data_IF_462937334380
#
_entry.id   IF_462937334380
#
_cell.length_a   1.000
_cell.length_b   1.000
_cell.length_c   1.000
_cell.angle_alpha   90.00
_cell.angle_beta   90.00
_cell.angle_gamma   90.00
#
_symmetry.space_group_name_H-M   'P 1'
#
loop_
_entity.id
_entity.type
_entity.pdbx_description
1 polymer ?
#
# COMPACT_ATOMS: atom_id res chain seq x y z
N UNK A 1 -10.97 -2.34 -28.82
CA UNK A 1 -11.27 -2.59 -27.93
C UNK A 1 -9.86 -3.43 -26.90
N UNK A 2 -9.73 -4.87 -27.60
CA UNK A 2 -8.94 -5.76 -27.00
C UNK A 2 -7.47 -5.96 -27.56
N UNK A 3 -7.28 -5.42 -28.54
CA UNK A 3 -5.70 -5.11 -28.58
C UNK A 3 -5.13 -3.67 -27.50
N UNK A 4 -6.08 -2.80 -27.16
CA UNK A 4 -5.64 -1.39 -26.61
C UNK A 4 -4.85 -2.20 -25.21
N UNK A 5 -6.05 -3.27 -24.94
CA UNK A 5 -6.25 -3.83 -23.36
C UNK A 5 -4.93 -4.23 -23.11
N UNK A 6 -4.52 -5.38 -24.45
CA UNK A 6 -3.46 -6.15 -24.66
C UNK A 6 -2.07 -5.50 -24.13
N UNK A 7 -1.90 -4.28 -24.92
CA UNK A 7 -0.40 -3.40 -25.46
C UNK A 7 -0.29 -2.83 -24.12
N UNK A 8 -1.30 -2.48 -23.61
CA UNK A 8 -1.38 -2.23 -22.36
C UNK A 8 -0.82 -2.60 -21.24
N UNK A 9 -1.74 -3.85 -21.18
CA UNK A 9 -0.66 -5.00 -19.97
C UNK A 9 0.00 -5.59 -20.05
N UNK A 10 0.79 -5.69 -21.25
CA UNK A 10 2.17 -5.34 -21.89
C UNK A 10 3.01 -4.43 -21.43
N UNK A 11 3.10 -3.13 -21.60
CA UNK A 11 3.90 -1.82 -20.89
C UNK A 11 3.70 -1.78 -19.51
N UNK A 12 2.47 -2.26 -18.59
CA UNK A 12 2.60 -2.70 -17.10
C UNK A 12 3.55 -3.83 -16.62
N UNK A 13 3.35 -4.41 -17.37
CA UNK A 13 4.44 -6.17 -16.86
C UNK A 13 5.69 -5.70 -17.23
N UNK A 14 6.00 -5.24 -18.25
CA UNK A 14 7.21 -4.65 -18.57
C UNK A 14 7.92 -3.49 -17.45
N UNK A 15 7.00 -2.75 -17.19
CA UNK A 15 7.62 -1.65 -16.03
C UNK A 15 8.00 -2.28 -15.00
N UNK A 16 7.00 -3.10 -14.27
CA UNK A 16 7.23 -4.09 -13.10
C UNK A 16 8.69 -4.69 -13.27
N UNK A 17 8.89 -5.88 -14.56
CA UNK A 17 9.67 -6.53 -14.95
C UNK A 17 11.03 -5.23 -14.97
N UNK A 18 10.85 -4.70 -14.74
CA UNK A 18 12.51 -3.36 -15.65
C UNK A 18 12.32 -2.80 -14.10
N UNK A 19 11.29 -2.81 -13.20
CA UNK A 19 11.93 -1.72 -11.70
C UNK A 19 11.38 -2.42 -10.29
N UNK A 20 11.93 -4.41 -10.79
CA UNK A 20 11.79 -5.22 -9.91
C UNK A 20 12.69 -4.42 -8.50
N UNK A 21 13.94 -4.54 -8.63
CA UNK A 21 15.01 -4.43 -7.93
C UNK A 21 15.10 -3.44 -7.29
N UNK A 22 14.23 -2.32 -7.77
CA UNK A 22 13.75 -0.99 -6.92
C UNK A 22 12.56 -1.46 -5.85
N UNK A 23 11.49 -1.96 -6.75
CA UNK A 23 10.62 -2.64 -5.75
C UNK A 23 11.28 -2.97 -4.54
N UNK A 24 12.01 -4.06 -5.00
CA UNK A 24 12.51 -4.92 -3.68
C UNK A 24 13.60 -3.81 -2.58
N UNK A 25 14.47 -2.99 -3.23
CA UNK A 25 15.16 -1.52 -2.16
C UNK A 25 13.71 -0.94 -1.47
N UNK A 26 12.74 -0.85 -1.97
CA UNK A 26 11.30 -0.05 -1.35
C UNK A 26 10.76 -0.99 -0.22
N UNK A 27 10.77 -2.16 -0.95
CA UNK A 27 10.76 -3.34 0.33
C UNK A 27 11.36 -2.99 1.59
N UNK A 28 12.46 -3.43 1.29
CA UNK A 28 13.67 -2.92 2.36
C UNK A 28 13.21 -1.91 2.93
N UNK A 29 13.53 -0.98 2.77
CA UNK A 29 13.57 0.50 3.31
C UNK A 29 12.17 0.68 4.08
N UNK A 30 10.90 0.19 3.73
CA UNK A 30 9.85 0.39 4.31
C UNK A 30 9.90 -0.57 5.78
N UNK A 31 10.37 -1.89 5.41
CA UNK A 31 10.35 -3.26 6.41
C UNK A 31 11.50 -2.81 7.34
N UNK A 32 12.24 -1.99 6.86
CA UNK A 32 13.19 -1.64 8.62
C UNK A 32 12.85 -0.49 8.80
N UNK A 33 11.52 0.14 8.99
CA UNK A 33 10.58 1.22 10.07
C UNK A 33 10.16 0.70 10.99
N UNK A 34 10.48 0.03 12.15
CA UNK A 34 9.98 0.28 12.87
C UNK A 34 7.95 0.88 12.87
N UNK A 35 7.11 0.01 12.94
CA UNK A 35 5.73 1.02 12.51
C UNK A 35 5.20 -0.37 12.93
N UNK A 36 5.12 -0.59 14.55
CA UNK A 36 4.00 -1.06 15.51
C UNK A 36 3.09 -1.24 15.81
N UNK A 37 1.91 -1.50 16.12
CA UNK A 37 0.75 -1.23 16.15
C UNK A 37 0.11 0.01 17.75
N UNK A 38 -0.05 1.14 17.44
CA UNK A 38 -0.07 1.72 18.97
C UNK A 38 1.49 2.91 18.97
N UNK A 39 2.48 2.80 17.60
CA UNK A 39 3.34 3.56 17.18
C UNK A 39 3.21 4.18 16.55
N UNK A 40 3.06 5.72 17.62
CA UNK A 40 2.68 6.89 16.16
C UNK A 40 3.66 7.40 15.22
N UNK A 41 4.73 7.65 16.09
CA UNK A 41 5.89 7.75 15.82
C UNK A 41 6.71 6.90 14.45
N UNK A 42 5.87 6.02 14.90
CA UNK A 42 6.71 4.69 13.62
C UNK A 42 5.75 4.18 12.14
N UNK A 43 4.25 4.42 12.86
CA UNK A 43 3.37 4.71 11.59
C UNK A 43 3.97 5.62 11.03
N UNK A 44 3.74 7.02 11.60
CA UNK A 44 3.91 8.57 10.60
C UNK A 44 5.47 7.85 9.71
N UNK A 45 6.33 7.75 10.52
CA UNK A 45 7.78 7.36 9.71
C UNK A 45 7.30 6.36 8.22
N UNK A 46 7.00 5.57 8.49
CA UNK A 46 6.58 4.67 7.60
C UNK A 46 5.42 5.40 6.59
N UNK A 47 4.15 5.82 6.80
CA UNK A 47 3.35 6.64 6.40
C UNK A 47 4.49 8.23 5.61
N UNK A 48 5.33 8.41 5.91
CA UNK A 48 6.11 9.33 5.19
C UNK A 48 6.62 9.23 3.96
N UNK A 49 7.33 7.99 3.95
CA UNK A 49 8.08 6.85 3.00
C UNK A 49 6.75 7.06 2.26
N UNK A 50 6.04 6.14 1.84
CA UNK A 50 4.78 6.13 1.36
C UNK A 50 4.50 7.78 0.68
N UNK A 51 3.95 8.70 1.16
CA UNK A 51 3.71 9.44 0.72
C UNK A 51 5.21 10.56 0.01
N UNK A 52 6.10 10.23 0.28
CA UNK A 52 7.17 10.73 -0.89
C UNK A 52 6.95 9.98 -2.12
N UNK A 53 6.56 8.88 -2.19
CA UNK A 53 6.69 7.94 -3.68
C UNK A 53 5.32 8.73 -4.40
N UNK A 54 4.31 8.56 -3.43
CA UNK A 54 2.69 8.59 -3.69
C UNK A 54 3.32 10.42 -4.51
N UNK A 55 3.25 10.99 -3.71
CA UNK A 55 3.92 12.55 -4.56
C UNK A 55 4.82 12.65 -5.55
N UNK A 56 5.79 11.60 -5.95
CA UNK A 56 6.64 11.59 -6.64
C UNK A 56 5.73 11.21 -8.13
N UNK A 57 4.57 10.23 -8.07
CA UNK A 57 3.82 10.05 -9.39
C UNK A 57 2.70 11.27 -9.48
N UNK A 58 2.54 12.05 -8.57
CA UNK A 58 2.11 13.44 -8.74
C UNK A 58 0.23 13.06 -7.88
N UNK A 59 0.55 12.24 -6.86
CA UNK A 59 -0.74 12.33 -5.90
C UNK A 59 -0.35 13.73 -5.12
N UNK A 60 -1.60 14.01 -4.56
CA UNK A 60 -1.41 14.80 -3.06
C UNK A 60 -1.93 13.94 -2.14
N UNK A 61 -1.25 14.13 -0.92
CA UNK A 61 -1.53 13.43 0.38
C UNK A 61 -1.71 14.03 1.10
N UNK A 62 -2.69 13.48 2.25
CA UNK A 62 -3.53 14.03 3.59
C UNK A 62 -2.28 13.15 4.96
N UNK A 63 -2.04 13.46 5.69
CA UNK A 63 -1.82 13.45 6.91
C UNK A 63 -2.94 13.07 8.18
N UNK A 64 -3.53 12.50 8.66
CA UNK A 64 -4.38 11.88 9.74
C UNK A 64 -4.04 11.46 11.14
N UNK A 65 -4.31 12.09 12.29
CA UNK A 65 -3.56 11.46 13.49
C UNK A 65 -4.69 11.34 14.18
N UNK A 66 -4.22 10.51 15.28
CA UNK A 66 -4.49 10.25 16.73
C UNK A 66 -3.74 10.02 17.45
N UNK A 67 -4.04 9.45 18.98
CA UNK A 67 -2.61 9.60 19.76
C UNK A 67 -1.81 8.34 19.82
N UNK A 68 -2.31 7.35 18.87
CA UNK A 68 -1.53 6.17 19.03
C UNK A 68 -1.20 5.85 17.11
N UNK A 69 -1.71 6.26 16.61
CA UNK A 69 -1.32 6.16 14.99
C UNK A 69 -1.34 7.65 13.79
N UNK A 70 -0.15 7.36 12.74
CA UNK A 70 -0.46 8.53 11.68
C UNK A 70 -1.11 7.52 10.31
N UNK A 71 -2.37 8.24 10.04
CA UNK A 71 -2.82 7.59 8.36
C UNK A 71 -2.58 8.65 7.58
N UNK A 72 -2.44 7.73 6.02
CA UNK A 72 -1.95 8.81 4.60
C UNK A 72 -3.16 8.17 4.09
N UNK A 73 -3.63 9.40 3.70
CA UNK A 73 -4.86 9.82 2.56
C UNK A 73 -4.04 10.04 1.29
N UNK A 74 -3.61 9.22 0.35
CA UNK A 74 -3.27 10.01 -1.00
C UNK A 74 -4.29 9.78 -2.12
N UNK A 75 -3.84 10.91 -3.31
CA UNK A 75 -5.04 11.33 -4.03
C UNK A 75 -4.54 11.26 -5.29
N UNK A 76 -4.96 10.63 -6.33
CA UNK A 76 -4.15 10.51 -8.01
C UNK A 76 -4.83 11.20 -8.61
N UNK A 77 -5.48 12.18 -9.15
CA UNK A 77 -5.92 12.60 -10.60
C UNK A 77 -6.27 12.01 -11.80
N UNK A 78 -7.25 11.55 -12.01
CA UNK A 78 -7.58 10.95 -13.44
C UNK A 78 -8.45 11.81 -14.47
N UNK A 79 -8.75 11.80 -15.66
CA UNK A 79 -9.55 11.86 -16.89
C UNK A 79 -10.70 11.11 -17.13
N UNK A 80 -11.06 9.87 -16.15
CA UNK A 80 -12.51 8.83 -16.19
C UNK A 80 -13.08 9.45 -15.73
N UNK A 81 -13.67 8.16 -15.01
CA UNK A 81 -15.29 8.83 -14.27
C UNK A 81 -15.59 8.13 -13.41
N UNK A 82 -15.01 7.27 -12.75
CA UNK A 82 -14.65 6.68 -11.16
C UNK A 82 -13.95 6.33 -10.36
N UNK A 83 -14.35 6.59 -9.31
CA UNK A 83 -13.37 6.99 -8.09
C UNK A 83 -12.99 5.28 -7.57
N UNK A 84 -11.70 4.81 -7.44
CA UNK A 84 -11.39 3.67 -6.50
C UNK A 84 -10.78 3.97 -5.52
N UNK A 85 -11.01 3.42 -4.54
CA UNK A 85 -10.45 3.44 -3.24
C UNK A 85 -9.77 2.13 -3.08
N UNK A 86 -7.95 2.52 -2.80
CA UNK A 86 -7.67 1.61 -2.19
C UNK A 86 -7.41 1.64 -0.86
N UNK A 87 -7.30 0.38 -0.22
CA UNK A 87 -6.90 0.32 1.25
C UNK A 87 -5.44 -0.78 1.72
N UNK A 88 -4.61 -0.23 2.42
CA UNK A 88 -3.50 -0.89 2.41
C UNK A 88 -3.56 -0.90 3.98
N UNK A 89 -2.21 -0.96 4.93
CA UNK A 89 -1.20 -0.82 6.30
C UNK A 89 -0.50 -1.06 6.11
N UNK A 90 0.10 0.16 7.11
CA UNK A 90 1.72 0.20 7.68
C UNK A 90 2.62 -0.08 8.66
N UNK A 91 1.06 -0.10 10.31
CA UNK A 91 1.42 -1.07 11.18
C UNK A 91 1.77 -2.67 11.05
N UNK A 92 2.40 -3.14 12.32
CA UNK A 92 2.61 -4.30 12.54
C UNK A 92 2.22 -4.80 13.67
N UNK A 93 2.13 -5.92 14.18
CA UNK A 93 1.93 -6.72 15.25
C UNK A 93 3.66 -6.50 16.23
N UNK A 94 4.65 -6.08 15.78
CA UNK A 94 5.78 -5.59 16.29
C UNK A 94 6.39 -4.72 16.93
N UNK A 95 6.58 -4.77 17.94
CA UNK A 95 7.19 -3.47 18.81
C UNK A 95 8.02 -3.26 18.43
N UNK A 96 8.55 -1.85 18.50
CA UNK A 96 9.63 -0.69 18.26
C UNK A 96 11.25 -1.70 18.87
N UNK A 97 12.01 -1.54 17.84
CA UNK A 97 13.57 -2.66 17.81
C UNK A 97 13.31 -3.95 17.03
N UNK A 98 12.31 -4.37 16.59
CA UNK A 98 12.04 -5.75 15.79
C UNK A 98 12.61 -5.28 14.36
N UNK A 99 12.53 -3.96 14.13
CA UNK A 99 13.55 -3.99 12.38
C UNK A 99 14.93 -4.10 12.90
N UNK A 100 15.64 -3.51 13.62
CA UNK A 100 16.84 -3.79 14.03
C UNK A 100 17.18 -5.20 14.73
N UNK A 101 16.38 -6.09 15.09
CA UNK A 101 16.83 -7.13 15.54
C UNK A 101 16.66 -8.47 14.44
N UNK A 102 15.71 -8.02 13.47
CA UNK A 102 15.28 -8.95 12.32
C UNK A 102 15.37 -8.19 11.08
N UNK A 103 16.69 -7.28 10.73
CA UNK A 103 16.26 -6.74 9.34
C UNK A 103 15.84 -7.79 8.33
N UNK A 104 15.01 -6.67 7.26
CA UNK A 104 14.97 -7.10 6.15
C UNK A 104 15.99 -7.95 5.11
N UNK A 105 15.80 -8.90 4.55
CA UNK A 105 16.75 -9.93 4.19
C UNK A 105 15.88 -10.94 3.10
N UNK A 106 16.56 -11.11 1.69
CA UNK A 106 16.17 -12.21 1.20
C UNK A 106 17.04 -13.33 0.96
N UNK A 107 15.97 -14.63 1.13
CA UNK A 107 17.20 -15.66 1.00
C UNK A 107 17.56 -16.81 -0.26
N UNK A 108 17.99 -17.25 -0.15
CA UNK A 108 18.45 -18.66 -1.20
C UNK A 108 17.55 -19.19 -1.75
N UNK A 109 16.20 -19.37 -1.20
CA UNK A 109 15.18 -19.20 -2.27
C UNK A 109 14.13 -18.25 -2.82
N UNK A 110 14.68 -17.20 -2.71
CA UNK A 110 14.10 -16.23 -3.11
C UNK A 110 12.48 -15.63 -2.47
N UNK A 111 13.01 -15.53 -0.83
CA UNK A 111 11.90 -15.47 -0.01
C UNK A 111 12.18 -14.20 1.03
N UNK A 112 11.78 -13.08 1.03
CA UNK A 112 12.19 -12.10 2.15
C UNK A 112 11.03 -12.19 3.06
N UNK A 113 12.32 -11.87 4.18
CA UNK A 113 12.02 -11.61 5.98
C UNK A 113 12.41 -10.47 6.14
N UNK A 114 11.50 -10.07 7.29
CA UNK A 114 11.34 -8.79 7.98
C UNK A 114 10.11 -8.62 8.30
N UNK A 115 9.86 -7.71 9.49
CA UNK A 115 8.40 -7.52 10.07
C UNK A 115 7.76 -6.69 9.56
N UNK A 116 6.26 -7.62 9.38
CA UNK A 116 5.75 -6.69 8.50
C UNK A 116 5.49 -6.99 7.06
N UNK A 117 6.81 -7.48 6.57
CA UNK A 117 7.28 -7.73 4.43
C UNK A 117 6.08 -8.46 4.10
N UNK A 118 5.59 -9.41 4.64
CA UNK A 118 4.39 -9.82 3.80
C UNK A 118 3.03 -9.49 4.52
N UNK A 119 2.55 -8.95 5.41
CA UNK A 119 1.50 -7.98 5.99
C UNK A 119 1.83 -6.60 6.63
N UNK A 120 1.56 -5.92 5.73
CA UNK A 120 1.39 -5.47 4.90
C UNK A 120 2.25 -4.84 3.96
N UNK A 121 2.96 -4.41 4.24
CA UNK A 121 4.11 -3.58 3.63
C UNK A 121 4.68 -4.18 2.48
N UNK A 122 4.43 -5.19 2.00
CA UNK A 122 4.74 -5.58 0.10
C UNK A 122 3.56 -5.17 -0.29
N UNK A 123 2.64 -4.93 0.08
CA UNK A 123 1.22 -5.00 -0.81
C UNK A 123 0.97 -3.07 -0.63
N UNK A 124 1.74 -2.69 0.18
CA UNK A 124 1.92 -1.04 0.17
C UNK A 124 2.97 -0.82 -0.47
N UNK A 125 4.08 -1.56 -0.55
CA UNK A 125 4.69 -1.21 -2.31
C UNK A 125 4.62 -1.86 -3.52
N UNK A 126 3.30 -2.77 -3.38
CA UNK A 126 3.04 -3.07 -4.87
C UNK A 126 2.19 -2.05 -5.53
N UNK A 127 1.26 -1.59 -4.24
CA UNK A 127 0.17 -0.45 -4.92
C UNK A 127 1.20 1.30 -5.80
N UNK A 128 2.33 1.04 -5.35
CA UNK A 128 3.09 2.18 -5.66
C UNK A 128 3.32 2.13 -7.03
N UNK A 129 3.90 0.62 -6.98
CA UNK A 129 4.79 0.29 -8.25
C UNK A 129 3.57 -0.14 -9.30
N UNK A 130 2.16 -0.61 -8.93
CA UNK A 130 1.07 -0.62 -9.89
C UNK A 130 0.75 1.02 -10.49
N UNK A 131 0.61 1.89 -9.31
CA UNK A 131 -0.02 2.93 -9.95
C UNK A 131 1.64 3.57 -10.74
N UNK A 132 2.90 3.80 -10.46
CA UNK A 132 3.65 3.91 -11.47
C UNK A 132 3.59 3.32 -13.06
N UNK A 133 3.63 2.09 -12.89
CA UNK A 133 3.44 1.44 -14.15
C UNK A 133 2.19 1.75 -14.87
N UNK A 134 0.89 1.78 -13.96
CA UNK A 134 -0.28 2.48 -14.76
C UNK A 134 -0.12 3.75 -15.53
N UNK A 135 0.88 4.74 -15.28
CA UNK A 135 0.88 6.26 -14.91
C UNK A 135 2.21 5.83 -16.48
N UNK A 136 2.67 4.82 -16.05
CA UNK A 136 4.07 5.28 -17.80
C UNK A 136 3.60 4.59 -18.52
N UNK A 137 2.54 3.67 -18.43
CA UNK A 137 1.40 3.10 -19.84
C UNK A 137 0.46 3.66 -20.20
N UNK A 138 0.49 5.60 -19.85
CA UNK A 138 -0.26 5.95 -20.03
C UNK A 138 -1.87 5.99 -19.94
N UNK A 139 -1.54 5.22 -18.66
CA UNK A 139 -3.26 4.80 -18.01
C UNK A 139 -3.73 6.05 -17.08
N UNK A 140 -4.87 6.33 -17.49
CA UNK A 140 -5.09 7.78 -16.34
C UNK A 140 -6.95 7.52 -16.70
N UNK A 141 -7.75 6.53 -16.91
CA UNK A 141 -9.01 6.49 -17.37
C UNK A 141 -9.89 5.80 -16.22
N UNK A 142 -9.66 6.88 -14.99
CA UNK A 142 -10.26 6.66 -14.10
C UNK A 142 -10.48 8.47 -13.10
N UNK A 143 -11.44 8.73 -12.43
CA UNK A 143 -11.50 9.97 -11.89
C UNK A 143 -10.49 10.62 -10.93
N UNK A 144 -10.78 9.55 -10.06
CA UNK A 144 -9.46 9.48 -8.91
C UNK A 144 -8.80 7.98 -8.15
N UNK A 145 -7.56 7.91 -7.84
CA UNK A 145 -7.60 6.67 -7.27
C UNK A 145 -6.80 7.74 -5.57
N UNK A 146 -8.13 7.11 -4.71
CA UNK A 146 -7.65 7.09 -2.88
C UNK A 146 -6.96 6.09 -2.42
N UNK A 147 -5.54 5.98 -2.34
CA UNK A 147 -4.63 5.53 -1.77
C UNK A 147 -4.95 5.60 -0.34
N UNK A 148 -5.50 4.40 0.72
CA UNK A 148 -5.48 5.20 2.14
C UNK A 148 -4.57 4.10 2.71
N UNK A 149 -3.55 4.81 3.70
CA UNK A 149 -2.55 3.69 4.20
C UNK A 149 -3.11 3.71 5.88
N UNK A 150 -3.70 3.07 6.14
CA UNK A 150 -3.99 2.59 7.99
C UNK A 150 -2.83 2.65 8.98
N UNK A 151 -2.45 2.74 9.70
CA UNK A 151 -1.52 3.08 10.60
C UNK A 151 -2.14 2.23 12.15
N UNK A 152 -3.26 1.44 12.48
CA UNK A 152 -4.19 1.12 12.62
C UNK A 152 -4.64 -0.48 12.76
N UNK A 153 -4.51 -0.87 11.56
CA UNK A 153 -5.38 -2.48 11.34
C UNK A 153 -5.34 -3.52 12.17
N UNK A 154 -3.76 -4.02 12.32
CA UNK A 154 -3.43 -5.10 13.44
C UNK A 154 -4.14 -4.76 14.83
N UNK A 155 -4.37 -3.66 15.41
CA UNK A 155 -5.09 -3.50 16.61
C UNK A 155 -6.57 -2.78 16.55
N UNK A 156 -7.61 -2.63 15.36
CA UNK A 156 -8.44 -2.66 14.85
C UNK A 156 -8.65 -1.00 15.58
N UNK A 157 -9.31 0.24 15.18
CA UNK A 157 -9.45 1.55 15.52
C UNK A 157 -10.61 2.01 15.00
N UNK A 158 -11.37 2.89 15.85
CA UNK A 158 -12.56 3.92 15.35
C UNK A 158 -11.80 4.86 14.50
N UNK A 159 -10.96 5.26 14.71
CA UNK A 159 -10.60 5.95 13.84
C UNK A 159 -10.27 6.15 12.24
N UNK A 160 -9.97 4.76 11.83
CA UNK A 160 -9.59 3.86 10.96
C UNK A 160 -11.05 3.67 10.09
N UNK A 161 -11.83 3.04 10.65
CA UNK A 161 -13.09 3.06 10.92
C UNK A 161 -13.60 4.00 10.25
N UNK A 162 -14.06 4.94 10.89
CA UNK A 162 -14.27 6.66 10.45
C UNK A 162 -13.68 6.70 9.53
N UNK A 163 -12.30 6.63 8.69
CA UNK A 163 -11.68 7.24 7.32
C UNK A 163 -11.98 6.41 6.76
N UNK A 164 -12.42 5.47 6.37
CA UNK A 164 -12.96 4.16 5.60
C UNK A 164 -14.00 4.18 4.97
N UNK A 165 -14.95 4.65 5.98
CA UNK A 165 -16.22 4.73 6.00
C UNK A 165 -16.10 6.41 5.17
N UNK A 166 -15.36 7.38 5.82
CA UNK A 166 -15.73 8.65 4.75
C UNK A 166 -15.35 8.46 3.50
N UNK A 167 -14.29 7.58 3.31
CA UNK A 167 -13.96 7.70 2.03
C UNK A 167 -14.43 6.55 1.05
N UNK A 168 -15.20 5.58 1.50
CA UNK A 168 -15.82 4.96 1.09
C UNK A 168 -17.13 5.02 -0.02
N UNK A 169 -17.50 6.56 0.84
CA UNK A 169 -18.50 6.99 0.33
C UNK A 169 -18.63 7.92 -0.93
N UNK A 170 -17.22 8.29 -0.88
CA UNK A 170 -16.39 8.96 -2.33
C UNK A 170 -16.29 8.17 -3.00
N UNK A 171 -16.82 6.90 -2.87
CA UNK A 171 -15.66 5.45 -4.35
C UNK A 171 -16.84 4.97 -4.72
N UNK A 172 -16.91 5.05 -5.69
CA UNK A 172 -17.60 3.57 -6.94
C UNK A 172 -16.98 2.60 -6.31
N UNK A 173 -15.76 2.31 -6.08
CA UNK A 173 -15.62 0.91 -5.98
C UNK A 173 -14.06 0.97 -4.42
N UNK A 174 -14.28 -0.05 -4.27
CA UNK A 174 -12.93 -0.25 -2.85
C UNK A 174 -12.17 -1.89 -3.40
N UNK A 175 -10.74 -1.37 -3.08
CA UNK A 175 -9.94 -3.00 -3.03
C UNK A 175 -9.55 -2.90 -1.70
N UNK A 176 -9.75 -4.01 -0.72
CA UNK A 176 -8.97 -4.19 0.20
C UNK A 176 -7.25 -4.91 0.21
N UNK A 177 -6.80 -4.37 0.37
CA UNK A 177 -5.20 -4.79 -0.21
C UNK A 177 -4.83 -4.96 1.33
N UNK A 178 -4.45 -6.84 1.23
CA UNK A 178 -4.08 -7.51 2.32
C UNK A 178 -3.15 -8.68 2.12
N UNK A 179 -2.76 -9.60 3.09
CA UNK A 179 -2.40 -10.86 2.34
C UNK A 179 -3.11 -11.78 2.02
N UNK A 180 -2.72 -12.63 0.78
CA UNK A 180 -3.46 -13.60 0.27
C UNK A 180 -4.14 -14.79 1.46
N UNK A 181 -4.65 -15.59 1.65
CA UNK A 181 -4.88 -17.21 1.99
C UNK A 181 -4.76 -17.74 1.02
N UNK A 182 -3.41 -18.73 1.70
CA UNK A 182 -3.23 -20.16 1.39
C UNK A 182 -4.40 -20.37 0.05
N UNK A 183 -3.58 -21.16 -0.68
CA UNK A 183 -4.39 -20.89 -2.29
C UNK A 183 -5.54 -19.94 -2.91
N UNK A 184 -5.47 -18.68 -2.29
CA UNK A 184 -6.09 -18.01 -2.69
C UNK A 184 -7.49 -18.36 -2.31
N UNK A 185 -7.50 -18.79 -1.16
CA UNK A 185 -8.56 -18.62 -0.38
C UNK A 185 -9.73 -17.29 -0.15
N UNK A 186 -11.26 -17.65 -0.08
CA UNK A 186 -11.98 -16.41 0.12
C UNK A 186 -12.18 -16.75 1.52
N UNK A 187 -12.05 -15.89 2.55
CA UNK A 187 -12.90 -16.09 3.79
C UNK A 187 -14.47 -15.64 3.69
N UNK A 188 -15.05 -16.87 3.80
CA UNK A 188 -16.57 -16.62 3.74
C UNK A 188 -17.21 -16.62 4.89
N UNK A 189 -16.46 -17.44 6.26
CA UNK A 189 -17.27 -17.05 7.46
C UNK A 189 -15.71 -16.85 8.72
N UNK A 190 -16.35 -16.18 9.42
CA UNK A 190 -15.28 -16.43 10.67
C UNK A 190 -16.30 -16.48 12.39
N UNK A 191 -15.30 -17.29 13.07
CA UNK A 191 -16.27 -17.05 14.31
C UNK A 191 -15.71 -15.46 15.69
#
# INVERSE_FOLDING_TARGET
KYERGNKMREAVKKYIAEHYEDYVKDLEALTNIDSGNGDREGTEAANKFVAEKMTAIGATTEFRYNDRACHLISRLKGTGKYTILLVAHVDTVFKKGEAARRPFRVDENNFAWGPGVGDDKATVVEVIYGLEALKAAGFDNFKEIIYYTNGEEEGGSKTAEEIVAELSQQSDFAIIMDVARPNWGIVTQRK
#
